data_IF_288048845219
#
_entry.id   IF_288048845219
#
_cell.length_a   1.000
_cell.length_b   1.000
_cell.length_c   1.000
_cell.angle_alpha   90.00
_cell.angle_beta   90.00
_cell.angle_gamma   90.00
#
_symmetry.space_group_name_H-M   'P 1'
#
loop_
_entity.id
_entity.type
_entity.pdbx_description
1 polymer ?
#
# COMPACT_ATOMS: atom_id res chain seq x y z
N UNK A 1 -38.64 -14.56 -25.80
CA UNK A 1 -37.80 -13.90 -25.15
C UNK A 1 -36.58 -14.10 -24.60
N UNK A 2 -35.35 -13.85 -25.36
CA UNK A 2 -34.16 -14.29 -24.09
C UNK A 2 -33.69 -13.11 -23.02
N UNK A 3 -33.34 -13.78 -21.92
CA UNK A 3 -32.02 -12.80 -21.48
C UNK A 3 -31.33 -13.62 -21.05
N UNK A 4 -29.91 -13.43 -21.29
CA UNK A 4 -28.70 -14.69 -21.22
C UNK A 4 -28.21 -14.78 -19.72
N UNK A 5 -27.58 -15.62 -19.97
CA UNK A 5 -26.69 -16.13 -19.12
C UNK A 5 -25.75 -15.35 -18.55
N UNK A 6 -25.09 -15.85 -17.19
CA UNK A 6 -23.52 -15.20 -16.26
C UNK A 6 -23.31 -16.48 -15.87
N UNK A 7 -22.61 -17.42 -17.06
CA UNK A 7 -21.97 -18.62 -16.65
C UNK A 7 -20.39 -17.49 -16.90
N UNK A 8 -19.33 -17.27 -15.73
CA UNK A 8 -18.01 -17.35 -15.29
C UNK A 8 -17.79 -16.76 -14.23
N UNK A 9 -17.58 -17.46 -13.19
CA UNK A 9 -15.87 -17.86 -12.53
C UNK A 9 -15.22 -18.69 -13.03
N UNK A 10 -15.11 -18.15 -14.30
CA UNK A 10 -13.73 -19.06 -14.46
C UNK A 10 -12.39 -18.37 -13.47
N UNK A 11 -12.04 -19.45 -12.96
CA UNK A 11 -10.78 -19.29 -12.08
C UNK A 11 -9.76 -18.33 -12.68
N UNK A 12 -9.53 -17.71 -11.26
CA UNK A 12 -8.02 -16.92 -11.81
C UNK A 12 -7.24 -17.90 -11.42
N UNK A 13 -6.37 -18.96 -12.32
CA UNK A 13 -5.21 -19.55 -11.91
C UNK A 13 -4.10 -18.47 -12.81
N UNK A 14 -3.59 -17.92 -11.43
CA UNK A 14 -2.73 -17.10 -11.87
C UNK A 14 -1.27 -18.23 -11.64
N UNK A 15 -0.88 -19.12 -12.64
CA UNK A 15 0.44 -19.25 -12.74
C UNK A 15 1.99 -18.35 -12.64
N UNK A 16 2.06 -17.91 -11.74
CA UNK A 16 3.35 -17.63 -12.03
C UNK A 16 4.25 -18.20 -11.65
N UNK A 17 4.91 -18.71 -12.73
CA UNK A 17 6.20 -19.41 -12.48
C UNK A 17 7.72 -18.55 -12.50
N UNK A 18 7.48 -17.78 -11.72
CA UNK A 18 9.17 -17.24 -11.58
C UNK A 18 9.49 -17.25 -10.79
N UNK A 19 11.16 -18.14 -11.84
CA UNK A 19 12.19 -18.52 -11.13
C UNK A 19 12.57 -17.60 -10.23
N UNK A 20 13.39 -18.13 -9.02
CA UNK A 20 13.41 -16.87 -8.13
C UNK A 20 15.05 -16.24 -8.50
N UNK A 21 15.07 -15.21 -9.22
CA UNK A 21 16.45 -14.25 -9.73
C UNK A 21 17.55 -13.94 -8.56
N UNK A 22 17.90 -14.69 -8.59
CA UNK A 22 18.88 -14.03 -7.53
C UNK A 22 18.71 -12.66 -6.28
N UNK A 23 18.35 -13.32 -5.13
CA UNK A 23 17.75 -12.93 -3.98
C UNK A 23 19.30 -11.78 -3.28
N UNK A 24 19.29 -10.55 -4.18
CA UNK A 24 20.15 -9.76 -3.50
C UNK A 24 18.83 -9.42 -2.29
N UNK A 25 19.62 -9.96 -0.90
CA UNK A 25 19.21 -9.72 0.45
C UNK A 25 19.09 -8.30 0.73
N UNK A 26 18.59 -7.28 0.19
CA UNK A 26 18.25 -6.07 0.82
C UNK A 26 18.26 -6.31 2.15
N UNK A 27 19.01 -4.91 2.68
CA UNK A 27 18.72 -5.22 3.97
C UNK A 27 17.67 -4.27 4.33
N UNK A 28 16.85 -4.93 4.71
CA UNK A 28 15.17 -4.45 4.62
C UNK A 28 15.34 -3.76 6.22
N UNK A 29 15.92 -4.73 6.86
CA UNK A 29 16.30 -4.34 8.26
C UNK A 29 16.42 -3.50 8.77
N UNK A 30 17.62 -2.20 8.19
CA UNK A 30 17.91 -0.85 8.39
C UNK A 30 16.97 -0.09 8.27
N UNK A 31 15.60 -0.28 7.08
CA UNK A 31 14.52 0.57 7.34
C UNK A 31 13.41 0.31 8.06
N UNK A 32 12.92 -0.81 9.04
CA UNK A 32 12.25 -1.41 10.01
C UNK A 32 12.81 -0.41 11.30
N UNK A 33 13.75 -0.09 11.78
CA UNK A 33 14.17 0.50 12.62
C UNK A 33 14.46 2.40 12.36
N UNK A 34 13.97 2.50 10.90
CA UNK A 34 14.05 3.98 10.69
C UNK A 34 12.32 4.22 10.30
N UNK A 35 11.45 3.00 10.43
CA UNK A 35 10.16 3.57 10.26
C UNK A 35 9.62 3.55 11.71
N UNK A 36 10.31 2.75 12.91
CA UNK A 36 9.67 2.50 14.09
C UNK A 36 9.99 4.10 14.79
N UNK A 37 10.83 4.95 14.25
CA UNK A 37 11.36 6.09 14.59
C UNK A 37 10.63 7.05 13.90
N UNK A 38 9.81 6.57 13.07
CA UNK A 38 9.20 7.82 12.11
C UNK A 38 7.75 8.43 12.82
N UNK A 39 7.68 9.54 13.53
CA UNK A 39 6.79 10.16 14.41
C UNK A 39 6.17 11.65 13.57
N UNK A 40 6.66 12.02 12.22
CA UNK A 40 6.47 12.61 11.47
C UNK A 40 6.41 12.54 9.88
N UNK A 41 5.49 13.21 8.96
CA UNK A 41 5.96 13.01 7.67
C UNK A 41 7.00 13.67 6.94
N UNK A 42 7.87 14.65 7.66
CA UNK A 42 9.11 15.14 7.00
C UNK A 42 9.92 13.72 7.14
N UNK A 43 10.11 12.70 8.04
CA UNK A 43 10.87 11.44 7.91
C UNK A 43 10.46 10.55 7.32
N UNK A 44 8.94 10.47 7.29
CA UNK A 44 8.56 9.30 6.14
C UNK A 44 9.03 9.88 4.79
N UNK A 45 9.24 11.17 4.61
CA UNK A 45 9.51 11.74 3.06
C UNK A 45 10.95 11.26 3.02
N UNK A 46 12.35 11.36 3.85
CA UNK A 46 13.13 11.23 3.76
C UNK A 46 13.86 10.25 3.65
N UNK A 47 13.02 8.63 4.64
CA UNK A 47 12.92 7.39 3.81
C UNK A 47 12.45 7.59 2.71
N UNK A 48 11.30 7.72 2.50
CA UNK A 48 10.98 7.46 0.62
C UNK A 48 12.59 8.09 -0.38
N UNK A 49 12.60 9.04 0.06
CA UNK A 49 13.39 9.90 -0.65
C UNK A 49 14.94 8.92 -1.11
N UNK A 50 15.30 8.61 0.61
CA UNK A 50 16.22 7.52 0.30
C UNK A 50 15.89 6.11 -0.61
N UNK A 51 14.38 5.59 -0.54
CA UNK A 51 14.12 4.35 -1.52
C UNK A 51 14.31 4.88 -2.34
N UNK A 52 13.92 5.61 -3.36
CA UNK A 52 13.74 6.20 -4.52
C UNK A 52 15.11 6.85 -5.18
N UNK A 53 16.44 7.54 -4.49
CA UNK A 53 17.89 7.51 -5.05
C UNK A 53 18.38 5.81 -5.13
N UNK A 54 18.10 4.99 -3.83
CA UNK A 54 18.86 3.89 -4.13
C UNK A 54 18.03 2.90 -5.24
N UNK A 55 16.89 3.52 -5.55
CA UNK A 55 15.79 2.37 -6.17
C UNK A 55 15.41 1.10 -5.85
N UNK A 56 15.42 1.23 -4.36
CA UNK A 56 14.57 0.24 -3.69
C UNK A 56 12.84 0.43 -4.21
N UNK A 57 12.98 1.96 -4.25
CA UNK A 57 11.16 1.58 -4.54
C UNK A 57 10.43 1.10 -5.59
N UNK A 58 11.70 0.80 -7.08
CA UNK A 58 11.27 -0.09 -7.81
C UNK A 58 10.90 -1.64 -7.49
N UNK A 59 11.45 -2.07 -5.81
CA UNK A 59 11.50 -3.44 -5.47
C UNK A 59 10.19 -3.65 -4.83
N UNK A 60 8.76 -4.81 -5.68
CA UNK A 60 8.20 -4.55 -5.07
C UNK A 60 7.63 -4.78 -3.52
N UNK A 61 8.51 -5.57 -2.72
CA UNK A 61 8.71 -6.02 -1.31
C UNK A 61 9.09 -4.81 -0.99
N UNK A 62 9.83 -4.01 -1.50
CA UNK A 62 10.08 -2.84 -0.19
C UNK A 62 9.17 -1.66 -0.53
N UNK A 63 8.58 -1.76 -1.79
CA UNK A 63 7.82 -0.65 -1.90
C UNK A 63 6.12 -1.14 -1.30
N UNK A 64 5.94 -2.27 -0.94
CA UNK A 64 5.37 -2.54 -0.09
C UNK A 64 4.69 -2.70 1.38
N UNK A 65 6.01 -2.75 1.71
CA UNK A 65 6.89 -2.36 3.32
C UNK A 65 6.49 -0.92 3.56
N UNK A 66 7.20 0.46 2.52
CA UNK A 66 7.14 1.33 2.61
C UNK A 66 5.76 1.70 2.87
N UNK A 67 4.37 1.36 1.69
CA UNK A 67 3.29 1.93 1.53
C UNK A 67 2.10 1.53 2.67
N UNK A 68 2.57 0.26 3.29
CA UNK A 68 1.64 -0.61 4.12
C UNK A 68 2.06 0.59 5.74
N UNK A 69 3.16 0.99 5.93
CA UNK A 69 3.93 1.48 7.01
C UNK A 69 2.76 3.10 6.97
N UNK A 70 3.23 3.88 5.74
CA UNK A 70 2.14 4.93 5.30
C UNK A 70 0.94 4.94 5.83
N UNK A 71 0.27 3.53 5.65
CA UNK A 71 -1.36 3.79 5.46
C UNK A 71 -1.94 3.61 7.01
N UNK A 72 -0.87 3.09 7.71
CA UNK A 72 -0.59 2.96 9.32
C UNK A 72 -0.62 3.67 10.32
N UNK A 73 0.09 4.86 10.23
CA UNK A 73 0.76 6.34 10.20
C UNK A 73 -0.55 7.04 10.76
N UNK A 74 -1.18 7.27 11.64
CA UNK A 74 -2.27 7.78 12.20
C UNK A 74 -1.77 9.34 11.52
N UNK A 75 -1.27 10.06 11.35
CA UNK A 75 -0.55 11.32 11.06
C UNK A 75 -0.50 11.36 8.99
N UNK A 76 -0.49 10.47 8.72
CA UNK A 76 -0.51 9.98 7.29
C UNK A 76 -1.87 9.61 6.83
N UNK A 77 -2.53 11.09 5.74
CA UNK A 77 -3.90 10.45 5.53
C UNK A 77 -3.87 9.51 3.94
N UNK A 78 -4.67 8.94 3.80
CA UNK A 78 -4.93 8.27 2.48
C UNK A 78 -3.99 8.43 1.82
N UNK A 79 -4.61 9.90 1.07
CA UNK A 79 -4.19 10.78 0.08
C UNK A 79 -2.71 10.92 0.06
N UNK A 80 -1.94 10.85 0.75
CA UNK A 80 -0.19 10.57 0.86
C UNK A 80 -0.09 9.68 0.50
N UNK A 81 -0.69 8.48 1.18
CA UNK A 81 -0.20 7.06 0.68
C UNK A 81 -0.20 6.51 -0.66
N UNK A 82 -1.72 7.00 -1.49
CA UNK A 82 -1.84 7.36 -2.64
C UNK A 82 -0.77 7.68 -3.20
N UNK A 83 0.21 9.53 -3.34
CA UNK A 83 1.01 9.46 -3.27
C UNK A 83 2.26 8.48 -3.98
N UNK A 84 2.44 8.09 -2.68
CA UNK A 84 3.08 7.14 -2.72
C UNK A 84 3.12 5.90 -4.07
N UNK A 85 1.74 5.04 -3.67
CA UNK A 85 1.13 4.27 -4.93
C UNK A 85 1.44 4.85 -6.14
N UNK A 86 1.11 5.72 -6.56
CA UNK A 86 1.06 6.08 -8.00
C UNK A 86 2.44 6.50 -8.53
N UNK A 87 3.53 6.00 -7.44
CA UNK A 87 5.18 6.42 -8.12
C UNK A 87 5.30 4.50 -8.03
N UNK A 88 4.71 3.65 -7.80
CA UNK A 88 5.27 2.01 -7.47
C UNK A 88 4.82 2.13 -9.01
N UNK A 89 5.55 1.02 -9.89
CA UNK A 89 5.57 0.61 -11.13
C UNK A 89 5.21 -0.64 -11.38
N UNK A 90 5.53 -1.72 -10.52
CA UNK A 90 5.01 -2.72 -10.35
C UNK A 90 4.22 -3.00 -8.91
N UNK A 91 3.11 -2.56 -8.86
CA UNK A 91 2.12 -2.75 -7.89
C UNK A 91 1.33 -4.44 -8.10
N UNK A 92 1.58 -5.22 -6.62
CA UNK A 92 0.96 -6.54 -6.95
C UNK A 92 -0.34 -6.04 -5.87
N UNK A 93 -0.85 -7.80 -5.87
CA UNK A 93 -2.04 -7.77 -5.21
C UNK A 93 -2.32 -7.48 -3.47
N UNK A 94 -0.93 -7.58 -2.91
CA UNK A 94 -0.53 -6.62 -1.99
C UNK A 94 -0.94 -5.00 -1.47
N UNK A 95 -0.29 -4.54 -2.35
CA UNK A 95 -0.53 -3.20 -2.71
C UNK A 95 -1.89 -2.84 -2.51
N UNK A 96 -2.12 -3.38 -3.49
CA UNK A 96 -3.71 -2.96 -4.18
C UNK A 96 -4.40 -3.31 -2.81
N UNK A 97 -4.71 -4.69 -2.28
CA UNK A 97 -5.00 -4.85 -0.95
C UNK A 97 -4.81 -3.39 0.05
N UNK A 98 -3.88 -3.03 0.45
CA UNK A 98 -3.18 -2.36 1.10
C UNK A 98 -4.07 -1.11 1.04
N UNK A 99 -4.36 -0.60 -0.36
CA UNK A 99 -4.44 0.74 -0.68
C UNK A 99 -6.10 0.36 -0.48
N UNK A 100 -6.35 -0.45 -1.09
CA UNK A 100 -7.93 -0.29 -0.56
C UNK A 100 -8.45 -0.44 0.92
N UNK A 101 -8.09 -0.89 1.67
CA UNK A 101 -8.09 -1.10 3.18
C UNK A 101 -7.88 0.44 3.92
N UNK A 102 -6.53 0.74 3.54
CA UNK A 102 -6.70 2.64 3.71
C UNK A 102 -7.95 3.27 3.38
N UNK A 103 -8.14 3.63 2.17
CA UNK A 103 -9.46 3.87 1.77
C UNK A 103 -10.65 3.50 2.25
N UNK A 104 -10.98 2.42 2.49
CA UNK A 104 -12.10 1.83 3.04
C UNK A 104 -11.97 2.63 4.97
N UNK A 105 -10.94 2.23 5.67
CA UNK A 105 -10.95 3.14 6.72
C UNK A 105 -10.93 4.68 6.62
N UNK A 106 -10.26 5.40 5.98
CA UNK A 106 -10.49 6.69 5.79
C UNK A 106 -11.90 7.03 5.91
N UNK A 107 -12.60 5.99 4.54
CA UNK A 107 -14.19 6.57 4.72
C UNK A 107 -15.28 6.47 5.93
N UNK A 108 -14.59 5.24 6.16
CA UNK A 108 -15.11 4.73 7.62
C UNK A 108 -15.30 5.86 8.81
N UNK A 109 -14.13 6.50 8.94
CA UNK A 109 -13.54 7.43 9.63
C UNK A 109 -14.35 8.73 9.48
N UNK A 110 -14.71 9.06 8.09
CA UNK A 110 -14.83 10.18 7.73
C UNK A 110 -17.16 10.25 7.88
N UNK A 111 -17.66 8.57 8.20
CA UNK A 111 -18.88 8.36 7.98
C UNK A 111 -19.50 8.12 9.54
N UNK A 112 -18.07 7.73 10.20
CA UNK A 112 -18.56 7.40 11.97
C UNK A 112 -18.23 8.88 12.77
N UNK A 113 -17.55 10.29 12.29
CA UNK A 113 -17.80 11.61 12.37
C UNK A 113 -19.53 12.36 12.17
N UNK A 114 -19.78 11.84 11.06
CA UNK A 114 -20.74 12.52 10.51
C UNK A 114 -22.10 11.76 11.15
N UNK A 115 -21.92 10.48 11.55
CA UNK A 115 -22.83 9.65 12.52
C UNK A 115 -23.13 9.97 14.07
N UNK A 116 -21.62 10.67 14.39
CA UNK A 116 -21.58 11.13 15.53
C UNK A 116 -22.15 12.61 15.92
N UNK A 117 -22.39 13.31 14.97
CA UNK A 117 -22.86 14.96 14.90
C UNK A 117 -24.14 15.03 15.44
N UNK A 118 -24.88 13.89 14.82
CA UNK A 118 -25.92 13.79 14.66
C UNK A 118 -27.03 13.27 16.00
N UNK A 119 -26.09 13.29 17.23
CA UNK A 119 -26.37 12.45 18.57
C UNK A 119 -26.71 13.29 19.83
N UNK A 120 -26.65 14.80 19.29
CA UNK A 120 -26.96 15.69 20.04
C UNK A 120 -28.24 16.67 20.32
#
# INVERSE_FOLDING_TARGET
MSSAKLSAFSAIRSSVNRKPTSRTTINCSNFDSLFLQCRNVKVLNQILCQMICTGLIKDTYAASRILKFSTELPFVGSGYSYKIFTNIEDSNGFIWNTMLRAFAQGLLSQFLRVRGERGA
#
